data_IF_733476979810
#
_entry.id   IF_733476979810
#
_cell.length_a   1.000
_cell.length_b   1.000
_cell.length_c   1.000
_cell.angle_alpha   90.00
_cell.angle_beta   90.00
_cell.angle_gamma   90.00
#
_symmetry.space_group_name_H-M   'P 1'
#
loop_
_entity.id
_entity.type
_entity.pdbx_description
1 polymer ?
#
# COMPACT_ATOMS: atom_id res chain seq x y z
N UNK A 1 64.95 -43.95 27.74
CA UNK A 1 64.15 -44.07 26.02
C UNK A 1 62.73 -44.55 26.22
N UNK A 2 61.95 -44.47 26.00
CA UNK A 2 61.49 -42.93 24.62
C UNK A 2 60.52 -42.78 24.28
N UNK A 3 59.66 -41.66 24.55
CA UNK A 3 58.80 -40.92 24.03
C UNK A 3 57.15 -41.28 24.28
N UNK A 4 56.66 -40.11 25.00
CA UNK A 4 55.54 -39.43 24.65
C UNK A 4 54.07 -39.95 24.13
N UNK A 5 53.02 -40.02 24.55
CA UNK A 5 51.92 -39.39 24.60
C UNK A 5 51.34 -39.12 22.81
N UNK A 6 49.78 -39.74 22.60
CA UNK A 6 48.77 -38.76 22.38
C UNK A 6 47.39 -39.74 21.99
N UNK A 7 46.11 -39.40 23.19
CA UNK A 7 44.62 -39.53 22.04
C UNK A 7 44.28 -37.83 21.89
N UNK A 8 43.27 -38.51 21.08
CA UNK A 8 42.27 -37.28 20.69
C UNK A 8 42.22 -36.57 19.37
N UNK A 9 42.25 -36.40 18.83
CA UNK A 9 41.68 -35.81 17.25
C UNK A 9 40.16 -35.20 16.94
N UNK A 10 40.13 -34.26 17.29
CA UNK A 10 39.13 -33.38 17.40
C UNK A 10 39.11 -32.68 16.15
N UNK A 11 38.42 -33.53 14.82
CA UNK A 11 38.41 -32.89 13.61
C UNK A 11 37.94 -31.59 12.96
N UNK A 12 38.69 -30.87 13.46
CA UNK A 12 38.34 -29.29 13.13
C UNK A 12 39.15 -29.27 11.24
N UNK A 13 37.64 -28.92 10.19
CA UNK A 13 37.60 -28.77 9.34
C UNK A 13 38.68 -27.74 8.72
N UNK A 14 39.19 -28.01 7.92
CA UNK A 14 40.90 -27.05 7.60
C UNK A 14 40.04 -25.77 6.95
N UNK A 15 40.68 -24.50 7.64
CA UNK A 15 40.89 -23.14 6.88
C UNK A 15 41.84 -22.73 6.86
N UNK A 16 41.72 -22.00 5.37
CA UNK A 16 43.03 -21.68 4.86
C UNK A 16 43.41 -21.81 3.84
N UNK A 17 42.47 -21.61 2.57
CA UNK A 17 42.92 -21.85 1.36
C UNK A 17 42.96 -20.27 0.90
N UNK A 18 43.85 -19.23 0.83
CA UNK A 18 43.97 -17.89 0.22
C UNK A 18 43.20 -17.76 -1.18
N UNK A 19 42.12 -17.84 -1.10
CA UNK A 19 41.36 -16.80 -2.29
C UNK A 19 40.92 -15.73 -2.72
N UNK A 20 41.28 -15.25 -3.89
CA UNK A 20 40.86 -13.94 -4.06
C UNK A 20 39.38 -12.94 -3.18
N UNK A 21 39.25 -12.47 -2.58
CA UNK A 21 38.01 -11.83 -1.87
C UNK A 21 37.55 -10.98 -2.53
N UNK A 22 37.08 -11.67 -3.58
CA UNK A 22 35.96 -10.43 -4.13
C UNK A 22 34.88 -10.45 -3.11
N UNK A 23 34.56 -9.15 -2.88
CA UNK A 23 33.31 -8.14 -2.15
C UNK A 23 32.25 -8.04 -3.55
N UNK A 24 31.54 -8.29 -2.73
CA UNK A 24 29.60 -7.69 -3.79
C UNK A 24 29.23 -6.64 -2.61
N UNK A 25 29.01 -5.60 -3.05
CA UNK A 25 27.79 -4.60 -2.55
C UNK A 25 26.81 -5.15 -2.92
N UNK A 26 25.78 -5.37 -1.28
CA UNK A 26 24.35 -5.40 -1.96
C UNK A 26 23.67 -4.36 -0.80
N UNK A 27 22.36 -4.12 -1.02
CA UNK A 27 21.52 -3.14 -0.48
C UNK A 27 20.05 -3.67 0.11
N UNK A 28 19.75 -3.54 1.16
CA UNK A 28 18.43 -4.17 1.63
C UNK A 28 17.70 -3.96 2.23
N UNK A 29 16.49 -3.21 2.02
CA UNK A 29 15.88 -1.96 3.19
C UNK A 29 16.28 -0.78 3.21
N UNK A 30 17.39 -0.46 2.38
CA UNK A 30 18.20 1.06 2.31
C UNK A 30 19.28 0.54 3.49
N UNK A 31 19.85 -0.40 3.61
CA UNK A 31 21.12 -0.84 4.16
C UNK A 31 22.05 -1.58 3.15
N UNK A 32 23.21 -1.07 3.30
CA UNK A 32 24.59 -0.91 2.35
C UNK A 32 25.08 -2.67 2.91
N UNK A 33 25.11 -3.99 2.82
CA UNK A 33 25.52 -5.08 3.11
C UNK A 33 26.56 -5.72 2.01
N UNK A 34 28.02 -6.00 2.70
CA UNK A 34 29.13 -6.34 2.06
C UNK A 34 29.07 -8.01 1.63
N UNK A 35 28.69 -8.88 1.04
CA UNK A 35 29.44 -10.13 1.02
C UNK A 35 30.71 -10.75 0.28
N UNK A 36 31.15 -10.84 1.61
CA UNK A 36 32.58 -11.61 1.39
C UNK A 36 32.77 -12.73 0.78
N UNK A 37 33.95 -13.27 -0.09
CA UNK A 37 34.31 -14.60 -0.44
C UNK A 37 33.07 -15.06 -1.54
N UNK A 38 32.38 -14.01 -2.56
CA UNK A 38 31.58 -14.22 -3.52
C UNK A 38 33.14 -14.52 -5.04
N UNK A 39 32.85 -15.59 -5.57
CA UNK A 39 33.69 -15.94 -6.46
C UNK A 39 32.84 -15.73 -7.77
N UNK A 40 33.86 -16.06 -9.12
CA UNK A 40 32.69 -16.05 -10.42
C UNK A 40 31.93 -17.17 -10.91
N UNK A 41 31.84 -18.42 -9.90
CA UNK A 41 31.15 -19.86 -9.91
C UNK A 41 30.11 -19.29 -8.68
N UNK A 42 30.20 -18.47 -8.03
CA UNK A 42 29.16 -18.15 -7.02
C UNK A 42 27.87 -18.32 -7.65
N UNK A 43 26.39 -18.35 -7.03
CA UNK A 43 25.32 -18.03 -7.61
C UNK A 43 24.43 -17.16 -7.09
N UNK A 44 23.95 -16.60 -7.84
CA UNK A 44 22.56 -15.31 -6.70
C UNK A 44 21.97 -16.27 -5.82
N UNK A 45 21.73 -17.71 -6.25
CA UNK A 45 20.67 -18.36 -5.10
C UNK A 45 21.66 -18.18 -3.48
N UNK A 46 23.23 -18.77 -4.23
CA UNK A 46 23.97 -18.96 -2.52
C UNK A 46 23.89 -17.70 -1.88
N UNK A 47 24.31 -16.69 -2.50
CA UNK A 47 24.29 -14.82 -2.36
C UNK A 47 22.95 -14.35 -1.38
N UNK A 48 22.21 -15.03 -2.07
CA UNK A 48 20.91 -14.35 -1.82
C UNK A 48 20.52 -15.26 -0.23
N UNK A 49 20.78 -16.74 -0.21
CA UNK A 49 21.13 -17.57 1.00
C UNK A 49 21.66 -17.00 2.02
N UNK A 50 23.24 -16.87 1.79
CA UNK A 50 24.05 -16.08 2.83
C UNK A 50 23.38 -14.70 3.07
N UNK A 51 23.02 -13.96 2.66
CA UNK A 51 22.43 -12.61 3.37
C UNK A 51 21.18 -13.10 4.10
N UNK A 52 20.23 -13.87 3.27
CA UNK A 52 19.10 -14.50 4.48
C UNK A 52 19.52 -14.71 5.23
N UNK A 53 20.07 -15.95 5.43
CA UNK A 53 20.83 -16.49 6.45
C UNK A 53 21.84 -15.45 7.66
N UNK A 54 22.21 -15.07 7.43
CA UNK A 54 22.95 -13.51 8.13
C UNK A 54 21.77 -12.62 8.80
N UNK A 55 21.01 -12.87 8.25
CA UNK A 55 19.70 -11.41 8.85
C UNK A 55 18.69 -12.67 9.40
N UNK A 56 18.81 -13.95 9.36
CA UNK A 56 17.95 -14.93 10.28
C UNK A 56 16.57 -14.79 9.55
N UNK A 57 16.57 -14.03 8.82
CA UNK A 57 15.07 -14.13 7.75
C UNK A 57 15.15 -14.85 6.93
N UNK A 58 14.41 -16.18 6.75
CA UNK A 58 14.29 -17.11 5.68
C UNK A 58 12.97 -16.42 4.56
N UNK A 59 12.97 -16.81 3.58
CA UNK A 59 11.93 -16.30 2.81
C UNK A 59 12.45 -16.10 0.58
N UNK A 60 11.43 -15.76 0.30
CA UNK A 60 11.60 -15.79 -1.29
C UNK A 60 12.34 -14.62 -1.41
N UNK A 61 13.79 -14.52 -1.78
CA UNK A 61 14.28 -13.27 -2.46
C UNK A 61 14.54 -13.07 -3.46
N UNK A 62 15.14 -12.37 -4.36
CA UNK A 62 15.33 -12.40 -5.76
C UNK A 62 16.28 -10.94 -5.66
N UNK A 63 17.57 -11.45 -6.41
CA UNK A 63 18.59 -10.03 -6.43
C UNK A 63 18.24 -9.53 -7.56
N UNK A 64 18.60 -8.21 -7.98
CA UNK A 64 18.07 -7.10 -8.25
C UNK A 64 19.71 -6.47 -8.69
N UNK A 65 19.91 -6.50 -10.11
CA UNK A 65 20.98 -5.63 -10.72
C UNK A 65 20.23 -4.54 -11.16
N UNK A 66 20.49 -3.31 -10.30
CA UNK A 66 19.69 -1.82 -10.89
C UNK A 66 21.48 -0.68 -11.48
N UNK A 67 21.05 -0.55 -12.44
CA UNK A 67 21.52 0.41 -13.21
C UNK A 67 21.10 1.53 -13.83
N UNK A 68 21.07 3.14 -13.07
CA UNK A 68 20.42 4.18 -13.49
C UNK A 68 19.30 4.08 -13.69
N UNK A 69 18.30 3.89 -14.02
CA UNK A 69 17.51 3.97 -14.34
C UNK A 69 16.56 2.24 -14.82
N UNK A 70 17.21 1.80 -15.64
CA UNK A 70 17.43 0.32 -15.45
C UNK A 70 17.65 -0.34 -14.12
N UNK A 71 16.40 -1.51 -13.88
CA UNK A 71 16.04 -2.52 -12.63
C UNK A 71 16.13 -3.70 -13.43
N UNK A 72 17.51 -4.82 -13.63
CA UNK A 72 16.90 -6.22 -14.20
C UNK A 72 17.08 -7.45 -12.96
N UNK A 73 15.97 -8.20 -12.83
CA UNK A 73 16.54 -9.42 -11.97
C UNK A 73 16.84 -10.48 -12.20
N UNK A 74 17.85 -10.64 -11.57
CA UNK A 74 18.71 -11.86 -11.90
C UNK A 74 17.96 -13.28 -11.94
N UNK A 75 18.15 -13.99 -12.08
CA UNK A 75 17.56 -15.56 -12.16
C UNK A 75 18.53 -16.27 -10.98
N UNK A 76 17.97 -17.16 -10.33
CA UNK A 76 18.30 -18.02 -9.19
C UNK A 76 19.83 -18.42 -9.99
N UNK A 77 20.05 -19.01 -10.86
CA UNK A 77 21.31 -19.89 -11.63
C UNK A 77 22.26 -18.69 -12.21
N UNK A 78 21.76 -17.43 -12.20
CA UNK A 78 22.96 -16.50 -13.01
C UNK A 78 24.25 -16.18 -11.80
N UNK A 79 25.25 -16.09 -11.86
CA UNK A 79 26.40 -15.62 -11.29
C UNK A 79 26.15 -14.07 -11.15
N UNK A 80 26.55 -13.26 -10.07
CA UNK A 80 26.12 -11.77 -9.79
C UNK A 80 27.63 -11.27 -10.10
N UNK A 81 28.81 -11.85 -10.05
CA UNK A 81 29.99 -11.40 -10.56
C UNK A 81 30.17 -11.51 -11.98
N UNK A 82 29.23 -12.93 -12.71
CA UNK A 82 29.12 -12.86 -14.44
C UNK A 82 28.69 -11.62 -14.78
N UNK A 83 27.63 -11.47 -14.15
CA UNK A 83 26.53 -10.67 -14.69
C UNK A 83 27.08 -8.63 -14.19
N UNK A 84 27.78 -9.01 -13.26
CA UNK A 84 28.61 -7.42 -13.45
C UNK A 84 29.76 -7.14 -13.95
N UNK A 85 30.47 -8.33 -14.74
CA UNK A 85 31.58 -8.14 -15.81
C UNK A 85 30.86 -7.79 -16.54
N UNK A 86 29.91 -8.49 -16.94
CA UNK A 86 28.79 -8.23 -18.60
C UNK A 86 28.48 -6.41 -18.90
N UNK A 87 28.87 -5.57 -17.97
CA UNK A 87 29.21 -4.02 -17.67
C UNK A 87 30.10 -3.68 -17.91
N UNK A 88 31.19 -4.19 -17.14
CA UNK A 88 33.14 -3.64 -17.77
C UNK A 88 33.07 -2.43 -17.34
N UNK A 89 33.17 -1.12 -18.05
CA UNK A 89 33.67 0.08 -17.61
C UNK A 89 32.49 0.47 -16.22
N UNK A 90 31.71 -0.09 -16.38
CA UNK A 90 30.32 0.21 -15.87
C UNK A 90 29.78 -0.29 -14.33
N UNK A 91 30.42 -1.50 -14.19
CA UNK A 91 30.22 -1.94 -12.92
C UNK A 91 30.44 -1.35 -12.03
N UNK A 92 31.25 0.13 -11.60
CA UNK A 92 31.15 0.49 -10.51
C UNK A 92 29.71 1.50 -10.10
N UNK A 93 28.68 1.65 -11.29
CA UNK A 93 27.84 1.77 -10.99
C UNK A 93 26.82 1.42 -11.01
N UNK A 94 26.90 -0.28 -11.26
CA UNK A 94 25.60 -1.08 -11.09
C UNK A 94 25.59 -1.65 -9.63
N UNK A 95 24.03 -1.30 -8.72
CA UNK A 95 23.89 -1.54 -7.60
C UNK A 95 22.78 -3.14 -7.51
N UNK A 96 23.43 -4.05 -6.53
CA UNK A 96 22.95 -5.06 -6.33
C UNK A 96 21.66 -4.47 -5.45
N UNK A 97 20.57 -5.30 -5.28
CA UNK A 97 19.69 -4.88 -4.48
C UNK A 97 19.02 -6.18 -3.96
N UNK A 98 18.30 -6.68 -2.86
CA UNK A 98 18.28 -7.37 -2.60
C UNK A 98 16.66 -7.67 -2.08
N UNK A 99 15.74 -8.16 -2.96
CA UNK A 99 14.09 -7.86 -2.90
C UNK A 99 13.51 -9.20 -2.53
N UNK A 100 12.83 -9.10 -1.33
CA UNK A 100 11.79 -9.86 -0.88
C UNK A 100 10.61 -10.11 -1.41
N UNK A 101 10.38 -11.35 -2.27
CA UNK A 101 9.23 -11.27 -3.71
C UNK A 101 8.09 -12.54 -2.64
N UNK A 102 8.49 -12.80 -1.18
CA UNK A 102 7.47 -13.68 -0.71
C UNK A 102 7.14 -13.42 0.61
N UNK A 103 5.99 -13.56 1.55
CA UNK A 103 6.02 -13.94 2.51
C UNK A 103 6.55 -15.28 3.30
N UNK A 104 7.40 -14.79 4.78
CA UNK A 104 8.37 -16.05 5.33
C UNK A 104 7.41 -16.58 5.75
N UNK A 105 7.61 -17.97 5.98
CA UNK A 105 6.43 -18.71 6.97
C UNK A 105 6.87 -18.67 8.41
N UNK A 106 7.87 -17.45 8.66
CA UNK A 106 8.28 -17.67 10.04
C UNK A 106 8.59 -15.98 10.51
N UNK A 107 7.89 -14.94 10.39
CA UNK A 107 7.90 -14.20 11.23
C UNK A 107 6.55 -13.45 11.51
N UNK A 108 6.03 -12.73 12.68
CA UNK A 108 5.36 -12.13 12.89
C UNK A 108 5.57 -10.76 12.92
N UNK A 109 4.10 -9.98 12.68
CA UNK A 109 4.05 -8.38 11.92
C UNK A 109 4.92 -7.90 13.05
N UNK A 110 6.23 -6.89 12.99
CA UNK A 110 6.69 -5.91 13.38
C UNK A 110 6.56 -4.85 12.75
N UNK A 111 5.55 -4.08 12.91
CA UNK A 111 5.05 -3.01 12.03
C UNK A 111 6.29 -1.77 11.57
N UNK A 112 6.68 -1.74 10.89
CA UNK A 112 7.05 -0.52 10.15
C UNK A 112 7.32 -0.87 8.24
N UNK A 113 6.55 -0.99 7.47
CA UNK A 113 7.42 -0.51 5.98
C UNK A 113 6.11 -0.27 4.90
N UNK A 114 6.10 1.14 4.75
CA UNK A 114 5.17 1.92 3.55
C UNK A 114 5.04 1.19 2.44
N UNK A 115 3.63 0.42 2.31
CA UNK A 115 3.14 1.14 0.56
C UNK A 115 4.28 0.61 -0.24
N UNK A 116 3.85 -0.93 -0.74
CA UNK A 116 3.91 -1.45 -2.20
C UNK A 116 3.08 -2.95 -2.21
N UNK A 117 2.05 -2.09 -3.03
CA UNK A 117 0.98 -3.38 -3.30
C UNK A 117 1.70 -4.27 -3.49
N UNK A 118 1.43 -5.86 -3.63
CA UNK A 118 2.32 -7.01 -3.79
C UNK A 118 0.26 -7.23 -4.90
N UNK A 119 1.46 -7.49 -6.28
CA UNK A 119 0.04 -7.80 -7.45
C UNK A 119 -0.44 -9.32 -6.89
N UNK A 120 -1.36 -9.43 -6.94
CA UNK A 120 -2.54 -10.70 -6.41
C UNK A 120 -1.98 -11.76 -7.26
N UNK A 121 -0.95 -12.80 -7.11
CA UNK A 121 -0.83 -14.21 -7.12
C UNK A 121 -0.80 -15.04 -6.04
N UNK A 122 -0.63 -16.08 -6.32
CA UNK A 122 -0.84 -17.49 -4.82
C UNK A 122 -1.73 -17.58 -4.15
N UNK A 123 -2.73 -17.31 -4.52
CA UNK A 123 -4.09 -18.56 -4.01
C UNK A 123 -5.21 -19.40 -4.64
N UNK A 124 -4.71 -19.67 -6.45
CA UNK A 124 -5.72 -20.54 -7.20
C UNK A 124 -4.30 -21.08 -7.60
N UNK A 125 -4.19 -22.11 -7.10
CA UNK A 125 -3.43 -23.52 -7.40
C UNK A 125 -4.26 -24.86 -7.07
N UNK A 126 -5.56 -24.87 -7.36
CA UNK A 126 -6.67 -25.59 -7.77
C UNK A 126 -7.60 -26.00 -8.67
N UNK A 127 -7.62 -25.01 -9.98
CA UNK A 127 -8.19 -25.03 -10.76
C UNK A 127 -7.17 -25.98 -12.23
N UNK A 128 -7.82 -27.04 -12.42
CA UNK A 128 -7.88 -27.64 -13.38
C UNK A 128 -7.95 -26.67 -14.98
N UNK A 129 -6.35 -26.79 -15.98
CA UNK A 129 -6.44 -26.45 -16.89
C UNK A 129 -7.52 -27.53 -18.26
N UNK A 130 -8.92 -26.95 -18.54
CA UNK A 130 -9.86 -27.60 -19.43
C UNK A 130 -10.52 -26.54 -20.14
N UNK A 131 -9.66 -26.00 -20.76
CA UNK A 131 -10.41 -25.18 -22.33
C UNK A 131 -9.50 -26.29 -23.47
N UNK A 132 -10.60 -27.39 -23.22
CA UNK A 132 -10.53 -28.84 -24.82
C UNK A 132 -11.47 -29.25 -24.44
N UNK A 133 -12.84 -29.46 -25.10
CA UNK A 133 -13.71 -30.55 -25.82
C UNK A 133 -15.08 -30.20 -25.86
N UNK A 134 -15.16 -29.34 -26.90
CA UNK A 134 -16.76 -28.70 -27.09
C UNK A 134 -16.75 -29.41 -28.53
N UNK A 135 -17.44 -29.97 -28.71
CA UNK A 135 -18.52 -30.73 -29.73
C UNK A 135 -19.79 -29.33 -30.11
N UNK A 136 -19.40 -29.11 -31.09
CA UNK A 136 -20.89 -27.89 -31.50
C UNK A 136 -21.78 -28.36 -31.47
N UNK A 137 -23.11 -28.30 -30.68
CA UNK A 137 -24.63 -28.65 -31.17
C UNK A 137 -25.52 -27.23 -31.07
N UNK A 138 -26.02 -26.09 -31.59
CA UNK A 138 -26.75 -25.38 -31.07
C UNK A 138 -27.96 -26.38 -30.87
N UNK A 139 -28.38 -26.01 -29.07
CA UNK A 139 -29.92 -25.58 -29.35
C UNK A 139 -30.27 -25.07 -28.21
N UNK A 140 -31.09 -24.14 -27.72
CA UNK A 140 -31.71 -23.00 -27.11
C UNK A 140 -32.13 -24.20 -26.14
N UNK A 141 -31.95 -23.60 -24.93
CA UNK A 141 -32.79 -23.93 -23.53
C UNK A 141 -33.22 -22.51 -22.98
N UNK A 142 -34.83 -22.51 -23.35
CA UNK A 142 -35.20 -21.91 -22.46
C UNK A 142 -35.97 -21.91 -21.32
N UNK A 143 -35.87 -21.37 -20.11
CA UNK A 143 -36.20 -21.38 -18.70
C UNK A 143 -37.64 -21.59 -19.11
N UNK A 144 -37.70 -22.81 -18.23
CA UNK A 144 -39.16 -23.17 -18.03
C UNK A 144 -39.25 -23.75 -16.63
N UNK A 145 -40.42 -23.06 -16.09
CA UNK A 145 -40.52 -23.22 -14.60
C UNK A 145 -40.90 -25.24 -14.09
N UNK A 146 -40.92 -25.15 -12.93
CA UNK A 146 -40.99 -26.57 -12.40
C UNK A 146 -42.43 -26.19 -12.46
N UNK A 147 -43.37 -27.07 -12.94
CA UNK A 147 -44.48 -27.64 -13.19
C UNK A 147 -44.86 -28.47 -11.45
N UNK A 148 -45.40 -27.69 -10.25
CA UNK A 148 -46.23 -28.47 -9.15
C UNK A 148 -47.53 -28.93 -9.68
N UNK A 149 -47.76 -30.56 -9.85
CA UNK A 149 -48.71 -31.09 -9.67
C UNK A 149 -48.87 -32.19 -9.14
N UNK A 150 -49.25 -31.65 -7.75
CA UNK A 150 -50.41 -33.10 -6.76
C UNK A 150 -50.94 -33.88 -7.42
N UNK A 151 -51.07 -35.01 -7.28
CA UNK A 151 -51.72 -36.24 -8.27
C UNK A 151 -52.39 -36.91 -6.50
N UNK A 152 -53.24 -36.47 -5.89
CA UNK A 152 -54.06 -37.53 -5.12
C UNK A 152 -54.40 -38.51 -5.55
N UNK A 153 -54.38 -39.74 -4.85
CA UNK A 153 -55.04 -41.01 -5.24
C UNK A 153 -56.06 -41.20 -4.27
N UNK A 154 -57.29 -40.82 -4.23
CA UNK A 154 -58.38 -41.10 -4.14
C UNK A 154 -59.32 -42.21 -5.06
N UNK A 155 -59.10 -43.51 -5.02
CA UNK A 155 -59.84 -43.87 -6.29
C UNK A 155 -59.56 -45.97 -4.64
N UNK A 156 -60.98 -45.75 -5.19
CA UNK A 156 -61.90 -47.03 -3.79
C UNK A 156 -61.58 -48.37 -4.35
N UNK A 157 -61.43 -49.18 -3.06
CA UNK A 157 -61.80 -50.86 -3.45
C UNK A 157 -63.12 -51.03 -4.32
N UNK A 158 -63.03 -52.00 -4.93
CA UNK A 158 -64.36 -52.66 -5.34
C UNK A 158 -63.82 -53.73 -6.35
N UNK A 159 -63.96 -55.40 -6.11
CA UNK A 159 -63.98 -56.59 -6.27
C UNK A 159 -63.44 -57.06 -7.42
N UNK A 160 -62.18 -57.85 -6.82
CA UNK A 160 -62.39 -59.11 -7.76
C UNK A 160 -62.06 -60.46 -6.40
N UNK A 161 -63.42 -60.50 -5.86
CA UNK A 161 -63.50 -61.83 -5.05
C UNK A 161 -64.82 -62.38 -5.79
N UNK A 162 -64.47 -63.16 -7.05
CA UNK A 162 -65.60 -63.96 -7.61
C UNK A 162 -65.33 -65.07 -8.26
N UNK A 163 -63.87 -65.58 -8.45
CA UNK A 163 -63.17 -66.75 -8.54
C UNK A 163 -63.26 -67.87 -7.58
N UNK A 164 -63.44 -68.32 -6.81
CA UNK A 164 -63.44 -69.52 -5.59
C UNK A 164 -64.43 -69.62 -5.09
N UNK A 165 -65.78 -70.38 -5.41
CA UNK A 165 -66.23 -71.70 -4.82
C UNK A 165 -67.75 -71.67 -4.50
N UNK A 166 -68.81 -72.02 -4.75
CA UNK A 166 -69.56 -72.84 -4.24
C UNK A 166 -70.18 -74.09 -4.95
N UNK A 167 -69.56 -75.12 -4.77
CA UNK A 167 -70.64 -76.07 -4.78
C UNK A 167 -71.36 -76.66 -4.47
N UNK A 168 -72.27 -77.58 -5.18
CA UNK A 168 -73.55 -78.54 -4.88
C UNK A 168 -73.93 -79.68 -5.84
N UNK A 169 -73.50 -80.71 -4.54
CA UNK A 169 -73.75 -82.17 -5.10
C UNK A 169 -75.21 -82.38 -5.56
N UNK A 170 -74.98 -83.70 -6.94
CA UNK A 170 -76.02 -84.03 -7.24
C UNK A 170 -75.74 -85.73 -7.81
N UNK A 171 -76.63 -86.38 -6.64
CA UNK A 171 -75.62 -87.97 -6.52
C UNK A 171 -76.90 -88.41 -8.00
N UNK A 172 -76.61 -89.54 -8.98
CA UNK A 172 -77.00 -90.28 -9.53
C UNK A 172 -76.32 -91.84 -9.68
N UNK A 173 -76.68 -92.96 -9.09
CA UNK A 173 -76.64 -94.41 -8.81
C UNK A 173 -76.22 -94.98 -10.43
N UNK A 174 -75.44 -95.36 -10.83
CA UNK A 174 -75.28 -96.86 -11.63
C UNK A 174 -74.12 -97.34 -11.60
N UNK A 175 -74.33 -98.74 -10.62
CA UNK A 175 -73.73 -99.43 -10.29
C UNK A 175 -72.82 -100.38 -11.71
N UNK A 176 -71.56 -100.79 -11.26
CA UNK A 176 -71.06 -102.32 -11.96
C UNK A 176 -70.40 -101.51 -13.54
N UNK A 177 -69.32 -101.91 -13.54
CA UNK A 177 -67.87 -102.63 -14.04
C UNK A 177 -66.57 -102.20 -13.73
N UNK A 178 -65.89 -103.32 -13.39
CA UNK A 178 -64.22 -103.45 -13.15
C UNK A 178 -63.30 -102.99 -13.94
N UNK A 179 -62.31 -102.07 -13.28
CA UNK A 179 -60.82 -102.37 -13.93
C UNK A 179 -60.51 -101.57 -15.13
N UNK A 180 -60.93 -100.54 -16.04
CA UNK A 180 -59.98 -100.01 -16.54
C UNK A 180 -60.68 -98.79 -17.24
N UNK A 181 -59.89 -97.76 -15.88
CA UNK A 181 -60.37 -96.31 -15.76
C UNK A 181 -59.00 -95.99 -15.44
N UNK A 182 -58.14 -96.43 -14.66
CA UNK A 182 -56.86 -95.66 -13.93
C UNK A 182 -55.76 -95.10 -15.09
N UNK A 183 -56.02 -95.83 -16.47
CA UNK A 183 -54.69 -95.93 -17.15
C UNK A 183 -54.72 -94.86 -17.91
N UNK A 184 -56.48 -94.07 -18.19
CA UNK A 184 -56.81 -93.29 -18.87
C UNK A 184 -56.65 -91.92 -18.23
N UNK A 185 -57.20 -91.71 -16.68
CA UNK A 185 -57.02 -90.65 -16.23
C UNK A 185 -55.94 -90.40 -15.43
N UNK A 186 -54.57 -91.40 -15.32
CA UNK A 186 -53.22 -91.26 -15.47
C UNK A 186 -52.63 -90.20 -16.42
N UNK A 187 -53.02 -91.38 -17.68
CA UNK A 187 -52.28 -90.32 -18.62
C UNK A 187 -52.48 -89.09 -19.07
N UNK A 188 -53.87 -88.55 -18.45
CA UNK A 188 -54.35 -87.26 -18.69
C UNK A 188 -53.66 -86.83 -17.19
N UNK A 189 -53.36 -87.14 -16.59
CA UNK A 189 -52.93 -86.62 -15.19
C UNK A 189 -51.36 -86.02 -15.51
N UNK A 190 -50.44 -87.24 -15.82
CA UNK A 190 -49.21 -86.62 -16.68
C UNK A 190 -49.61 -85.92 -17.69
N UNK A 191 -50.32 -85.80 -18.78
CA UNK A 191 -50.04 -84.73 -20.05
C UNK A 191 -50.49 -83.21 -19.11
N UNK A 192 -51.21 -83.60 -18.16
CA UNK A 192 -51.09 -82.00 -17.29
C UNK A 192 -50.39 -81.73 -16.21
N UNK A 193 -49.24 -82.73 -16.17
CA UNK A 193 -48.28 -82.21 -15.19
C UNK A 193 -47.00 -81.96 -16.12
N UNK A 194 -46.87 -82.69 -17.43
CA UNK A 194 -46.17 -82.17 -18.49
C UNK A 194 -46.70 -80.67 -19.19
N UNK A 195 -47.66 -80.24 -19.13
CA UNK A 195 -48.25 -78.95 -19.46
C UNK A 195 -48.11 -78.11 -18.40
N UNK A 196 -48.36 -78.15 -16.66
CA UNK A 196 -47.61 -77.69 -15.92
C UNK A 196 -46.04 -77.49 -15.73
N UNK A 197 -45.31 -78.50 -15.80
CA UNK A 197 -43.74 -78.43 -16.23
C UNK A 197 -43.40 -77.30 -17.55
N UNK A 198 -44.28 -77.47 -18.66
CA UNK A 198 -43.67 -76.60 -20.03
C UNK A 198 -43.85 -75.33 -19.24
N UNK A 199 -45.40 -74.59 -18.32
CA UNK A 199 -46.11 -73.35 -18.12
C UNK A 199 -44.70 -72.92 -17.04
N UNK A 200 -44.30 -73.95 -16.08
CA UNK A 200 -43.05 -73.63 -15.36
C UNK A 200 -41.76 -73.25 -15.72
N UNK A 201 -41.56 -73.69 -16.50
CA UNK A 201 -40.13 -73.41 -17.34
C UNK A 201 -40.56 -71.87 -18.12
N UNK A 202 -41.64 -71.85 -18.47
CA UNK A 202 -41.83 -70.38 -19.54
C UNK A 202 -41.99 -69.24 -17.92
N UNK A 203 -42.78 -69.84 -17.22
CA UNK A 203 -42.77 -68.42 -15.71
C UNK A 203 -41.30 -68.37 -15.43
N UNK A 204 -40.47 -69.29 -15.63
CA UNK A 204 -38.87 -69.22 -15.10
C UNK A 204 -38.47 -68.82 -16.28
N UNK A 205 -38.52 -68.38 -17.76
CA UNK A 205 -37.81 -67.71 -18.44
C UNK A 205 -38.32 -66.57 -18.53
N UNK A 206 -39.23 -65.98 -18.22
CA UNK A 206 -39.86 -64.79 -18.49
C UNK A 206 -39.68 -63.97 -17.30
N UNK A 207 -39.49 -64.86 -15.88
CA UNK A 207 -38.96 -63.89 -14.40
C UNK A 207 -37.26 -64.22 -14.77
N UNK A 208 -36.65 -64.82 -15.10
CA UNK A 208 -35.30 -65.18 -15.06
C UNK A 208 -35.34 -63.74 -16.61
N UNK A 209 -35.74 -63.61 -17.53
CA UNK A 209 -35.51 -62.46 -18.93
C UNK A 209 -36.14 -60.93 -18.14
N UNK A 210 -36.93 -60.99 -17.28
CA UNK A 210 -37.46 -59.82 -16.27
C UNK A 210 -36.49 -58.77 -15.68
N UNK A 211 -36.16 -59.79 -14.69
CA UNK A 211 -34.85 -59.93 -13.58
C UNK A 211 -34.00 -59.16 -13.93
N UNK A 212 -33.37 -60.03 -15.38
CA UNK A 212 -32.10 -59.57 -15.69
C UNK A 212 -31.99 -58.11 -16.46
N UNK A 213 -33.42 -57.84 -17.12
CA UNK A 213 -33.50 -56.71 -17.40
C UNK A 213 -33.34 -55.44 -16.37
N UNK A 214 -34.16 -55.89 -15.03
CA UNK A 214 -34.67 -54.98 -14.26
C UNK A 214 -33.02 -54.85 -13.45
N UNK A 215 -32.44 -56.14 -13.23
CA UNK A 215 -30.75 -55.36 -12.56
C UNK A 215 -30.05 -54.99 -13.24
N UNK A 216 -29.83 -54.87 -14.61
CA UNK A 216 -29.50 -54.02 -15.34
C UNK A 216 -29.53 -52.71 -15.36
N UNK A 217 -31.26 -52.48 -15.64
CA UNK A 217 -31.78 -50.94 -15.62
C UNK A 217 -30.72 -50.14 -13.82
N UNK A 218 -31.55 -50.91 -12.99
CA UNK A 218 -30.99 -50.71 -11.22
C UNK A 218 -29.55 -50.25 -11.20
N UNK A 219 -28.67 -51.43 -11.75
CA UNK A 219 -27.25 -50.75 -11.73
C UNK A 219 -27.08 -49.13 -12.64
N UNK A 220 -27.79 -49.18 -13.35
CA UNK A 220 -27.68 -48.13 -14.73
C UNK A 220 -28.44 -46.93 -13.31
N UNK A 221 -29.07 -47.03 -13.01
CA UNK A 221 -29.77 -46.04 -12.68
C UNK A 221 -28.69 -46.04 -11.05
N UNK A 222 -28.27 -46.37 -10.31
CA UNK A 222 -27.31 -46.48 -9.26
C UNK A 222 -25.84 -45.76 -9.71
N UNK A 223 -25.61 -46.06 -10.99
CA UNK A 223 -24.75 -45.33 -11.46
C UNK A 223 -24.42 -44.11 -11.92
N UNK A 224 -26.14 -43.72 -12.04
CA UNK A 224 -26.13 -42.34 -12.33
C UNK A 224 -26.38 -41.49 -11.05
N UNK A 225 -27.11 -42.48 -10.14
CA UNK A 225 -26.89 -41.75 -8.79
C UNK A 225 -25.60 -41.60 -8.43
N UNK A 226 -24.85 -42.05 -8.47
CA UNK A 226 -23.39 -41.84 -7.79
C UNK A 226 -23.26 -40.51 -8.71
N UNK A 227 -23.41 -40.28 -10.23
CA UNK A 227 -22.64 -39.93 -10.63
C UNK A 227 -23.54 -38.21 -10.21
N UNK A 228 -24.74 -38.08 -9.96
CA UNK A 228 -25.70 -37.37 -9.30
C UNK A 228 -24.55 -36.87 -8.14
N UNK A 229 -24.96 -37.51 -7.31
CA UNK A 229 -24.32 -36.97 -5.77
C UNK A 229 -22.91 -36.45 -5.72
N UNK A 230 -21.98 -36.63 -7.04
CA UNK A 230 -20.44 -36.06 -6.92
C UNK A 230 -20.86 -35.29 -7.25
N UNK A 231 -21.60 -34.57 -8.72
CA UNK A 231 -22.19 -33.43 -9.13
C UNK A 231 -22.52 -32.25 -7.96
N UNK A 232 -23.31 -32.92 -7.16
CA UNK A 232 -24.40 -32.29 -5.87
C UNK A 232 -22.67 -31.92 -4.85
N UNK A 233 -22.01 -32.43 -4.90
CA UNK A 233 -20.83 -32.31 -3.84
C UNK A 233 -20.03 -31.58 -3.96
N UNK A 234 -20.01 -31.64 -6.01
CA UNK A 234 -19.27 -30.12 -6.20
C UNK A 234 -19.77 -29.05 -6.24
N UNK A 235 -21.14 -28.83 -6.60
CA UNK A 235 -21.63 -27.77 -6.20
C UNK A 235 -22.24 -27.53 -5.42
N UNK A 236 -22.11 -27.88 -3.68
CA UNK A 236 -22.03 -27.58 -2.47
C UNK A 236 -20.52 -26.77 -2.26
N UNK A 237 -19.06 -27.34 -2.58
CA UNK A 237 -18.15 -26.95 -2.95
C UNK A 237 -17.58 -25.69 -3.35
N UNK A 238 -18.45 -25.60 -4.68
CA UNK A 238 -18.32 -24.22 -5.35
C UNK A 238 -19.45 -23.23 -4.46
N UNK A 239 -20.57 -23.74 -4.06
CA UNK A 239 -21.57 -22.70 -3.12
C UNK A 239 -20.59 -21.87 -1.93
N UNK A 240 -19.99 -23.26 -1.22
CA UNK A 240 -19.17 -22.71 0.16
C UNK A 240 -17.91 -21.68 -0.38
N UNK A 241 -17.76 -22.02 -1.27
CA UNK A 241 -16.04 -21.20 -1.91
C UNK A 241 -16.54 -19.84 -2.50
N UNK A 242 -17.51 -19.68 -2.85
CA UNK A 242 -18.20 -18.48 -3.49
C UNK A 242 -18.89 -17.68 -2.16
N UNK A 243 -19.29 -18.69 -1.50
CA UNK A 243 -19.75 -17.69 0.20
C UNK A 243 -18.56 -17.13 0.66
N UNK A 244 -17.29 -17.98 0.93
CA UNK A 244 -16.06 -17.36 1.63
C UNK A 244 -15.64 -16.09 0.61
N UNK A 245 -15.58 -16.20 -0.66
CA UNK A 245 -15.32 -14.90 -1.26
C UNK A 245 -16.10 -13.97 -1.23
N UNK A 246 -17.51 -13.86 -0.74
CA UNK A 246 -18.76 -13.09 -0.77
C UNK A 246 -18.43 -12.79 0.28
N UNK A 247 -17.93 -12.90 1.62
CA UNK A 247 -17.55 -12.29 3.39
C UNK A 247 -16.16 -11.68 3.19
N UNK A 248 -14.80 -12.46 2.41
CA UNK A 248 -13.74 -11.71 1.94
C UNK A 248 -14.12 -10.42 1.23
N UNK A 249 -14.92 -10.51 0.48
CA UNK A 249 -15.12 -8.94 -0.53
C UNK A 249 -16.03 -8.25 0.26
N UNK A 250 -16.86 -8.73 1.02
CA UNK A 250 -17.41 -7.51 2.41
C UNK A 250 -16.46 -7.37 3.29
N UNK A 251 -15.87 -8.10 3.84
CA UNK A 251 -14.80 -7.46 4.65
C UNK A 251 -13.61 -6.71 3.87
N UNK A 252 -13.09 -6.83 3.46
CA UNK A 252 -12.36 -5.46 2.33
C UNK A 252 -13.21 -4.48 2.03
N UNK A 253 -14.19 -4.32 1.85
CA UNK A 253 -15.35 -3.20 1.81
C UNK A 253 -15.40 -2.61 2.84
N UNK A 254 -15.60 -3.17 3.91
CA UNK A 254 -15.54 -2.75 4.86
C UNK A 254 -14.17 -1.89 5.43
N UNK A 255 -13.24 -2.25 5.07
CA UNK A 255 -11.22 -1.55 5.64
C UNK A 255 -11.43 -0.85 5.10
N UNK A 256 -11.94 -1.23 3.51
CA UNK A 256 -11.38 0.18 2.49
C UNK A 256 -12.71 1.22 2.94
N UNK A 257 -13.53 1.38 3.29
CA UNK A 257 -14.77 2.25 3.93
C UNK A 257 -14.24 2.58 5.00
N UNK A 258 -13.62 2.07 6.26
CA UNK A 258 -12.83 2.56 7.30
C UNK A 258 -11.85 3.35 7.30
N UNK A 259 -10.89 3.12 5.95
CA UNK A 259 -9.87 3.97 5.43
C UNK A 259 -10.03 4.74 5.00
N UNK A 260 -11.09 4.76 4.34
CA UNK A 260 -11.82 6.00 3.65
C UNK A 260 -12.29 7.51 4.84
N UNK A 261 -12.81 6.90 5.53
CA UNK A 261 -13.27 7.75 6.86
C UNK A 261 -12.64 8.26 7.49
N UNK A 262 -10.96 7.57 7.82
CA UNK A 262 -10.05 7.97 8.47
C UNK A 262 -9.10 9.15 7.55
N UNK A 263 -9.26 8.85 6.06
CA UNK A 263 -8.82 9.86 5.48
C UNK A 263 -9.36 11.48 5.40
N UNK A 264 -10.79 11.01 5.23
CA UNK A 264 -11.89 12.37 5.43
C UNK A 264 -11.58 13.07 6.76
N UNK A 265 -11.50 12.35 7.68
CA UNK A 265 -11.39 12.53 9.14
C UNK A 265 -9.85 13.33 8.87
N UNK A 266 -8.68 12.94 8.90
CA UNK A 266 -7.33 13.64 8.37
C UNK A 266 -7.46 14.62 7.38
N UNK A 267 -8.62 14.95 6.57
CA UNK A 267 -8.68 16.14 5.72
C UNK A 267 -9.16 17.48 6.50
N UNK A 268 -10.51 16.64 7.27
CA UNK A 268 -10.96 17.96 8.06
C UNK A 268 -9.96 18.49 8.87
N UNK A 269 -9.12 17.80 10.01
CA UNK A 269 -8.77 18.28 10.56
C UNK A 269 -7.57 19.11 10.15
N UNK A 270 -6.96 18.44 9.09
CA UNK A 270 -6.49 19.63 8.42
C UNK A 270 -6.54 20.97 7.83
N UNK A 271 -7.69 20.67 7.27
CA UNK A 271 -8.80 22.21 6.92
C UNK A 271 -8.79 22.99 8.05
N UNK A 272 -9.21 22.60 9.20
CA UNK A 272 -9.20 23.19 10.87
C UNK A 272 -7.64 24.04 10.49
N UNK A 273 -6.66 22.87 10.99
CA UNK A 273 -5.30 24.13 11.09
C UNK A 273 -5.16 24.82 10.03
N UNK A 274 -5.48 24.31 9.09
CA UNK A 274 -5.33 25.31 7.77
C UNK A 274 -5.96 26.78 8.02
N UNK A 275 -7.49 26.77 8.19
CA UNK A 275 -7.88 27.76 9.07
C UNK A 275 -7.28 28.42 9.97
N UNK A 276 -7.01 27.91 11.06
CA UNK A 276 -6.09 28.14 12.52
C UNK A 276 -5.25 28.93 11.85
N UNK A 277 -4.06 28.80 10.99
CA UNK A 277 -3.28 29.11 10.60
C UNK A 277 -3.07 30.64 9.76
N UNK A 278 -4.30 30.25 8.68
CA UNK A 278 -5.05 31.88 8.43
C UNK A 278 -5.33 33.22 9.37
N UNK A 279 -6.00 32.55 10.38
CA UNK A 279 -6.77 33.57 11.14
C UNK A 279 -5.48 33.91 12.10
N UNK A 280 -4.67 33.31 12.65
CA UNK A 280 -3.27 33.18 13.24
C UNK A 280 -2.39 34.42 12.45
N UNK A 281 -2.41 34.39 10.76
CA UNK A 281 -1.33 35.18 10.20
C UNK A 281 -2.04 36.40 9.78
N UNK A 282 -3.65 36.16 9.80
CA UNK A 282 -4.28 37.58 9.35
C UNK A 282 -4.48 38.46 10.86
N UNK A 283 -4.21 37.93 11.77
CA UNK A 283 -4.27 38.40 13.47
C UNK A 283 -2.61 39.44 13.23
N UNK A 284 -1.88 38.39 12.83
CA UNK A 284 -0.09 39.36 12.64
C UNK A 284 0.24 40.31 12.00
N UNK A 285 -0.71 40.38 10.62
CA UNK A 285 -0.51 41.17 9.83
C UNK A 285 -1.38 42.46 10.26
N UNK A 286 -2.78 42.39 11.31
CA UNK A 286 -3.23 43.22 11.67
C UNK A 286 -2.53 43.89 12.76
N UNK A 287 -1.80 43.09 13.58
CA UNK A 287 -1.15 43.30 14.61
C UNK A 287 0.15 44.43 14.22
N UNK A 288 1.14 43.73 13.38
CA UNK A 288 2.35 44.64 12.04
C UNK A 288 1.54 45.85 11.79
N UNK A 289 0.63 46.14 11.23
CA UNK A 289 -0.28 47.15 10.64
C UNK A 289 -0.19 48.00 12.06
N UNK A 290 -1.35 47.93 12.48
CA UNK A 290 -1.31 48.35 14.48
C UNK A 290 0.23 48.98 15.01
N UNK A 291 0.88 48.39 14.78
CA UNK A 291 2.36 48.34 15.38
C UNK A 291 3.17 49.70 14.29
N UNK A 292 2.88 49.60 13.49
CA UNK A 292 3.57 50.74 11.99
C UNK A 292 3.14 51.32 12.06
N UNK A 293 1.33 52.15 12.55
CA UNK A 293 0.68 53.32 12.67
C UNK A 293 0.91 53.67 13.94
N UNK A 294 1.28 53.02 15.12
CA UNK A 294 1.58 53.29 16.42
C UNK A 294 2.92 54.00 16.64
N UNK A 295 3.79 53.23 15.93
CA UNK A 295 5.00 54.03 15.71
C UNK A 295 5.51 55.29 15.03
N UNK A 296 4.69 55.09 13.96
CA UNK A 296 4.56 56.45 12.97
C UNK A 296 3.92 57.36 13.73
N UNK A 297 2.83 57.35 14.82
CA UNK A 297 2.30 58.49 15.07
C UNK A 297 2.97 58.94 16.10
N UNK A 298 3.91 57.92 17.00
CA UNK A 298 5.01 58.83 17.46
C UNK A 298 6.23 59.34 17.37
N UNK A 299 6.37 58.72 16.10
CA UNK A 299 7.64 59.37 15.39
C UNK A 299 7.23 60.88 14.91
N UNK A 300 5.69 60.65 14.25
CA UNK A 300 5.45 62.34 13.76
C UNK A 300 5.07 63.16 15.06
N UNK A 301 4.73 62.58 16.34
CA UNK A 301 4.70 62.94 17.53
C UNK A 301 5.90 64.42 18.52
N UNK A 302 7.13 63.18 18.23
CA UNK A 302 8.59 63.36 18.40
C UNK A 302 8.96 64.42 17.69
N UNK A 303 8.79 64.13 16.42
CA UNK A 303 8.99 64.98 14.76
C UNK A 303 8.50 66.71 15.72
N UNK A 304 7.00 66.65 15.92
CA UNK A 304 6.57 67.66 15.94
C UNK A 304 7.50 68.33 16.87
N UNK A 305 7.67 67.80 18.48
CA UNK A 305 8.09 68.60 19.17
C UNK A 305 9.73 69.11 19.01
N UNK A 306 10.57 68.18 18.42
CA UNK A 306 11.58 68.94 17.61
C UNK A 306 11.29 69.97 16.61
N UNK A 307 10.73 69.88 15.79
CA UNK A 307 10.13 71.51 14.99
C UNK A 307 10.15 72.07 16.27
N UNK A 308 9.05 72.33 16.91
CA UNK A 308 9.17 73.17 17.90
C UNK A 308 10.02 74.07 18.46
N UNK A 309 11.05 72.71 18.59
CA UNK A 309 12.17 73.74 19.58
C UNK A 309 12.79 73.98 18.85
N UNK A 310 13.39 73.64 17.67
CA UNK A 310 13.78 74.60 16.58
C UNK A 310 13.66 75.56 15.68
N UNK A 311 12.15 75.70 16.07
CA UNK A 311 11.82 77.22 15.77
C UNK A 311 11.82 78.14 16.49
N UNK A 312 11.55 78.03 17.99
CA UNK A 312 12.28 78.93 19.23
C UNK A 312 13.50 78.98 19.13
N UNK A 313 14.25 78.22 18.54
CA UNK A 313 15.50 78.43 18.43
C UNK A 313 16.22 78.90 17.38
N UNK A 314 15.43 79.31 16.51
CA UNK A 314 15.58 79.74 15.51
C UNK A 314 15.23 81.73 15.61
N UNK A 315 14.15 81.57 16.39
CA UNK A 315 14.11 82.85 16.93
C UNK A 315 14.99 83.76 17.75
N UNK A 316 15.44 82.66 19.07
CA UNK A 316 16.51 83.39 19.19
C UNK A 316 17.48 83.79 18.67
N UNK A 317 18.02 82.70 17.70
CA UNK A 317 19.21 82.96 17.12
C UNK A 317 19.09 84.18 16.04
N UNK A 318 17.89 84.73 15.86
CA UNK A 318 17.70 85.62 14.79
C UNK A 318 17.49 86.78 15.80
N UNK A 319 17.15 87.03 17.20
CA UNK A 319 17.30 87.72 17.78
C UNK A 319 19.11 88.01 18.54
N UNK A 320 19.55 87.05 18.52
CA UNK A 320 21.04 87.12 18.82
C UNK A 320 21.82 87.90 17.57
N UNK A 321 21.42 87.76 16.11
CA UNK A 321 22.29 87.63 15.15
C UNK A 321 21.55 89.56 15.12
N UNK A 322 20.75 90.10 14.94
CA UNK A 322 20.03 91.38 15.12
C UNK A 322 20.81 91.76 16.48
N UNK A 323 21.43 91.32 17.53
CA UNK A 323 22.30 91.87 18.76
C UNK A 323 23.38 92.58 18.09
N UNK A 324 23.71 91.32 17.79
CA UNK A 324 25.22 91.32 16.78
C UNK A 324 25.32 92.31 15.94
N UNK A 325 24.34 92.52 15.37
CA UNK A 325 24.53 93.36 13.78
C UNK A 325 24.45 95.01 14.58
N UNK A 326 23.86 95.03 15.31
CA UNK A 326 23.34 96.38 16.58
C UNK A 326 24.99 96.80 17.29
N UNK A 327 25.54 95.83 17.93
CA UNK A 327 26.72 95.97 18.10
C UNK A 327 27.68 96.32 17.13
N UNK A 328 27.95 95.63 16.40
CA UNK A 328 28.87 95.92 14.97
C UNK A 328 28.44 97.65 14.61
N UNK A 329 27.38 97.84 13.92
CA UNK A 329 27.25 99.19 14.01
C UNK A 329 27.68 100.06 15.59
N UNK A 330 27.33 100.24 16.57
CA UNK A 330 27.67 100.67 17.63
C UNK A 330 29.60 100.75 17.62
N UNK A 331 29.51 99.19 17.47
CA UNK A 331 31.29 99.22 17.32
C UNK A 331 32.00 100.41 16.05
N UNK A 332 31.88 100.51 14.89
CA UNK A 332 31.92 100.99 13.72
C UNK A 332 31.86 102.56 14.14
N UNK A 333 30.72 102.77 14.74
CA UNK A 333 30.56 104.39 15.07
C UNK A 333 31.76 105.06 16.14
N UNK A 334 32.36 103.82 17.10
CA UNK A 334 33.17 104.03 18.44
C UNK A 334 34.27 104.15 18.09
N UNK A 335 35.09 103.28 16.49
CA UNK A 335 36.17 103.01 15.96
C UNK A 335 36.30 104.21 14.71
N UNK A 336 35.19 104.68 14.54
CA UNK A 336 35.43 106.26 13.58
C UNK A 336 35.32 107.44 14.84
N UNK A 337 34.79 107.34 16.01
CA UNK A 337 35.29 108.16 16.94
C UNK A 337 36.50 108.45 17.50
N UNK A 338 36.98 107.36 17.14
CA UNK A 338 38.46 106.47 18.12
C UNK A 338 39.74 107.49 17.19
N UNK A 339 39.04 107.57 15.86
CA UNK A 339 40.07 107.91 14.33
C UNK A 339 39.93 109.16 14.49
N UNK A 340 38.61 109.83 14.41
CA UNK A 340 38.38 111.14 14.37
C UNK A 340 39.70 111.88 15.55
N UNK A 341 39.44 111.57 17.08
CA UNK A 341 40.38 111.85 17.89
C UNK A 341 41.43 111.11 17.27
N UNK A 342 42.10 110.44 16.83
CA UNK A 342 43.72 109.87 16.59
C UNK A 342 44.01 111.24 15.71
N UNK A 343 43.39 111.52 14.63
CA UNK A 343 43.32 112.80 13.96
C UNK A 343 43.67 114.20 14.42
N UNK A 344 42.73 114.33 15.07
CA UNK A 344 42.72 115.75 16.13
C UNK A 344 44.13 115.50 17.15
N UNK A 345 43.88 114.69 18.28
CA UNK A 345 45.84 114.09 18.27
C UNK A 345 46.81 114.22 17.64
N UNK A 346 47.04 114.19 16.50
CA UNK A 346 47.98 114.08 15.70
C UNK A 346 48.09 115.84 15.33
N UNK A 347 47.24 116.25 15.07
CA UNK A 347 46.73 117.58 14.69
C UNK A 347 47.32 118.67 15.52
N UNK A 348 47.15 118.75 17.06
CA UNK A 348 47.58 119.03 17.86
C UNK A 348 49.23 118.48 18.39
N UNK A 349 49.58 117.50 18.22
CA UNK A 349 51.62 116.75 18.08
C UNK A 349 51.87 117.98 17.24
N UNK A 350 51.13 118.01 15.75
CA UNK A 350 51.59 119.08 14.94
C UNK A 350 52.15 120.42 15.27
N UNK A 351 50.69 121.09 16.01
CA UNK A 351 50.71 122.29 16.59
C UNK A 351 51.75 122.10 17.58
N UNK A 352 52.11 121.65 18.74
CA UNK A 352 52.69 121.21 19.50
C UNK A 352 53.97 121.39 18.92
N UNK A 353 54.34 120.75 18.07
CA UNK A 353 56.14 120.60 17.45
C UNK A 353 56.01 121.96 17.05
N UNK A 354 55.20 123.29 16.36
CA UNK A 354 55.21 124.16 16.07
C UNK A 354 55.77 124.88 17.10
N UNK A 355 54.89 125.24 17.73
CA UNK A 355 55.08 125.99 19.13
C UNK A 355 56.07 125.86 19.47
N UNK A 356 56.97 124.34 20.10
CA UNK A 356 58.28 123.84 20.49
C UNK A 356 59.38 124.50 19.39
N UNK A 357 59.24 124.33 18.21
CA UNK A 357 60.09 124.64 17.10
C UNK A 357 60.22 126.37 17.01
N UNK A 358 59.05 127.15 17.39
CA UNK A 358 58.78 128.51 17.55
C UNK A 358 59.74 128.63 18.82
N UNK A 359 59.54 128.02 20.10
CA UNK A 359 59.87 128.43 20.93
C UNK A 359 61.74 128.15 21.27
N UNK A 360 62.11 127.12 20.60
CA UNK A 360 63.78 126.92 19.85
C UNK A 360 64.24 128.41 19.31
N UNK A 361 63.60 128.21 18.11
CA UNK A 361 64.16 129.67 17.34
C UNK A 361 64.10 130.92 18.52
N UNK A 362 63.27 131.22 19.05
CA UNK A 362 63.20 132.06 20.31
C UNK A 362 63.80 132.08 20.94
N UNK A 363 64.25 131.00 21.84
CA UNK A 363 65.83 130.92 22.25
C UNK A 363 67.21 130.90 22.00
N UNK A 364 67.35 130.17 20.47
CA UNK A 364 68.68 130.13 19.99
C UNK A 364 68.74 131.95 19.18
N UNK A 365 67.72 132.56 19.04
CA UNK A 365 67.57 133.57 17.94
C UNK A 365 68.15 135.42 19.24
N UNK A 366 68.65 134.91 20.35
CA UNK A 366 69.31 135.94 20.87
C UNK A 366 70.68 136.32 21.43
N UNK A 367 71.06 136.48 20.13
CA UNK A 367 72.91 136.79 20.53
C UNK A 367 73.03 138.13 19.46
#
# INVERSE_FOLDING_TARGET
>A
PEHDLTPGDQSQGPWVTGWCTMELKVWMDGVQRIVCGVTEVTTCQEVVIALAQAIGRTGRYTLIEKWRDTKRHLAPHENPIISLNKWGQYANDVQFILLRTGPSLSERPTSDSVARIPERTLYLQSLPPLAKLRPQIDKSIKRGEHKRKSLTFTGGAKGLMDIFGKGKETEFKQKVLNNCKTTGDEQRRFNRLRKLESNDIEIRFWEQKYCSNFEEEIVRLEQKIKRNDVEIEEEEFWENELQIEQENEKQLKDQLQEMRQKITECESKLKDYLAQIQTMESGLEAEKLQREVQEAQEVKGKIGKVRGVMDIQGQQSLRLENGIKAVERSLGQATKRLQDKEQELEQLTKELRQVNLQQFIQQTGTK
#
